data_IF_996487777350
#
_entry.id   IF_996487777350
#
_cell.length_a   1.000
_cell.length_b   1.000
_cell.length_c   1.000
_cell.angle_alpha   90.00
_cell.angle_beta   90.00
_cell.angle_gamma   90.00
#
_symmetry.space_group_name_H-M   'P 1'
#
loop_
_entity.id
_entity.type
_entity.pdbx_description
1 polymer ?
#
# COMPACT_ATOMS: atom_id res chain seq x y z
N UNK A 1 21.82 1.19 3.10
CA UNK A 1 21.30 1.53 2.07
C UNK A 1 21.43 3.09 2.30
N UNK A 2 21.41 4.29 1.57
CA UNK A 2 21.44 5.49 2.13
C UNK A 2 19.72 5.70 2.15
N UNK A 3 19.19 7.14 2.71
CA UNK A 3 17.87 7.10 2.81
C UNK A 3 17.30 8.11 2.06
N UNK A 4 18.22 8.28 0.91
CA UNK A 4 17.71 9.27 -0.26
C UNK A 4 17.63 8.24 -1.74
N UNK A 5 18.54 7.15 -1.16
CA UNK A 5 18.07 5.57 -2.95
C UNK A 5 17.10 5.00 -1.96
N UNK A 6 16.80 5.04 -0.96
CA UNK A 6 15.56 3.97 -0.21
C UNK A 6 14.25 4.96 -1.10
N UNK A 7 14.42 5.87 -0.82
CA UNK A 7 13.08 6.93 -1.38
C UNK A 7 12.83 6.87 -3.01
N UNK A 8 14.13 7.51 -3.51
CA UNK A 8 14.28 7.04 -5.06
C UNK A 8 14.33 6.15 -6.00
N UNK A 9 14.40 4.83 -5.07
CA UNK A 9 14.48 3.63 -5.80
C UNK A 9 13.25 3.02 -5.21
N UNK A 10 12.15 3.06 -4.59
CA UNK A 10 11.31 2.18 -4.13
C UNK A 10 9.78 2.17 -5.11
N UNK A 11 9.63 1.33 -6.10
CA UNK A 11 8.66 1.40 -6.73
C UNK A 11 7.89 0.84 -6.21
N UNK A 12 6.44 0.35 -6.80
CA UNK A 12 5.40 -0.75 -6.95
C UNK A 12 5.99 -1.83 -7.59
N UNK A 13 6.26 -2.67 -6.61
CA UNK A 13 6.56 -4.42 -7.33
C UNK A 13 5.03 -5.16 -7.82
N UNK A 14 5.66 -5.56 -9.16
CA UNK A 14 4.55 -6.18 -9.70
C UNK A 14 4.74 -8.17 -9.84
N UNK A 15 5.92 -7.97 -9.83
CA UNK A 15 6.62 -9.59 -10.38
C UNK A 15 7.75 -9.91 -9.11
N UNK A 16 7.26 -10.93 -8.48
CA UNK A 16 7.93 -11.57 -7.39
C UNK A 16 8.57 -13.16 -7.59
N UNK A 17 9.78 -13.09 -6.53
CA UNK A 17 10.20 -14.63 -6.55
C UNK A 17 9.76 -15.54 -5.48
N UNK A 18 9.26 -16.75 -5.88
CA UNK A 18 8.55 -17.11 -4.71
C UNK A 18 9.62 -17.86 -3.40
N UNK A 19 10.67 -16.99 -2.79
CA UNK A 19 11.69 -16.75 -1.75
C UNK A 19 10.92 -16.92 -0.75
N UNK A 20 10.98 -17.32 0.14
CA UNK A 20 10.37 -17.09 1.50
C UNK A 20 10.95 -15.98 2.01
N UNK A 21 10.26 -14.97 2.73
CA UNK A 21 10.90 -13.92 3.61
C UNK A 21 11.37 -14.22 4.64
N UNK A 22 12.18 -14.11 5.96
CA UNK A 22 12.86 -14.83 6.63
C UNK A 22 12.23 -13.70 8.43
N UNK A 23 11.91 -14.61 9.04
CA UNK A 23 11.66 -13.73 9.97
C UNK A 23 12.39 -12.42 10.35
N UNK A 24 13.51 -12.39 10.30
CA UNK A 24 14.14 -11.65 10.80
C UNK A 24 14.05 -10.67 9.95
N UNK A 25 14.54 -10.33 9.04
CA UNK A 25 13.73 -9.73 7.87
C UNK A 25 12.70 -9.02 8.12
N UNK A 26 11.75 -9.87 8.10
CA UNK A 26 10.48 -9.54 8.09
C UNK A 26 10.23 -8.47 9.42
N UNK A 27 10.59 -8.88 10.42
CA UNK A 27 10.78 -8.06 12.11
C UNK A 27 11.44 -6.97 11.43
N UNK A 28 12.67 -6.58 11.06
CA UNK A 28 13.25 -5.43 10.74
C UNK A 28 12.64 -4.43 10.05
N UNK A 29 11.64 -4.82 8.85
CA UNK A 29 10.52 -4.56 8.16
C UNK A 29 9.15 -3.42 9.00
N UNK A 30 8.73 -4.62 9.69
CA UNK A 30 7.70 -4.57 10.58
C UNK A 30 8.36 -3.38 11.88
N UNK A 31 9.46 -3.11 12.43
CA UNK A 31 9.96 -2.80 13.36
C UNK A 31 9.97 -0.98 12.48
N UNK A 32 10.01 -0.62 12.00
CA UNK A 32 10.33 0.18 11.29
C UNK A 32 9.22 1.44 10.90
N UNK A 33 7.81 0.17 11.20
CA UNK A 33 6.37 1.26 10.88
C UNK A 33 5.84 1.73 12.54
N UNK A 34 6.85 1.57 13.54
CA UNK A 34 6.25 1.81 14.72
C UNK A 34 6.81 3.37 15.04
N UNK A 35 7.38 3.59 14.23
CA UNK A 35 7.84 5.42 14.43
C UNK A 35 7.35 6.28 13.55
N UNK A 36 6.16 5.89 12.89
CA UNK A 36 5.18 6.60 12.08
C UNK A 36 4.69 7.59 13.21
N UNK A 37 4.39 8.59 12.93
CA UNK A 37 3.77 9.93 13.39
C UNK A 37 2.05 9.48 13.54
N UNK A 38 1.21 9.34 14.57
CA UNK A 38 0.12 9.44 14.87
C UNK A 38 -0.22 10.34 15.63
N UNK A 39 -2.03 10.29 15.42
CA UNK A 39 -2.69 11.97 16.40
C UNK A 39 -2.56 11.36 17.62
N UNK A 40 -2.11 12.29 18.71
CA UNK A 40 -2.04 12.10 20.14
C UNK A 40 -0.99 10.82 20.71
N UNK A 41 -0.41 10.27 19.70
CA UNK A 41 0.93 9.05 20.14
C UNK A 41 -0.16 7.60 20.03
N UNK A 42 -1.82 8.14 19.58
CA UNK A 42 -2.40 6.52 19.83
C UNK A 42 -2.03 5.26 19.08
N UNK A 43 -1.33 5.38 18.19
CA UNK A 43 -0.58 4.32 17.71
C UNK A 43 -1.57 2.95 17.23
N UNK A 44 -2.63 3.63 16.90
CA UNK A 44 -3.88 2.51 16.55
C UNK A 44 -3.61 1.46 15.42
N UNK A 45 -2.79 1.93 14.41
CA UNK A 45 -2.60 0.83 13.58
C UNK A 45 -1.97 -0.51 14.02
N UNK A 46 -2.51 -1.98 12.94
CA UNK A 46 -2.31 -3.09 13.43
C UNK A 46 -1.64 -3.63 11.90
N UNK A 47 -0.77 -4.84 11.83
CA UNK A 47 -0.75 -5.39 10.85
C UNK A 47 -0.64 -6.84 11.14
N UNK A 48 -1.47 -7.36 10.30
CA UNK A 48 -1.74 -8.97 10.51
C UNK A 48 -0.70 -9.30 8.85
N UNK A 49 0.13 -10.31 9.51
CA UNK A 49 0.99 -10.92 8.02
C UNK A 49 0.62 -12.47 8.22
N UNK A 50 0.12 -12.50 6.56
CA UNK A 50 -0.60 -13.77 6.17
C UNK A 50 0.56 -14.06 4.92
N UNK A 51 0.97 -15.87 5.87
CA UNK A 51 1.94 -16.42 5.01
C UNK A 51 1.45 -18.04 4.25
N UNK A 52 0.17 -18.76 5.10
CA UNK A 52 -0.87 -19.18 4.82
C UNK A 52 -1.28 -19.29 3.65
N UNK A 53 -0.84 -19.86 3.16
CA UNK A 53 -1.74 -20.10 1.13
C UNK A 53 -2.81 -20.51 0.93
N UNK A 54 -3.51 -20.98 2.02
CA UNK A 54 -5.12 -21.30 1.49
C UNK A 54 -5.29 -19.23 1.73
N UNK A 55 -4.81 -18.82 2.79
CA UNK A 55 -5.64 -17.78 3.07
C UNK A 55 -5.01 -16.64 1.69
N UNK A 56 -3.97 -16.64 1.71
CA UNK A 56 -3.62 -15.99 0.35
C UNK A 56 -4.24 -16.24 -1.05
N UNK A 57 -5.01 -17.17 -1.17
CA UNK A 57 -5.57 -17.87 -2.25
C UNK A 57 -6.75 -16.82 -1.99
N UNK A 58 -7.54 -17.21 -0.98
CA UNK A 58 -8.61 -16.71 -0.67
C UNK A 58 -8.83 -15.16 -0.97
N UNK A 59 -7.97 -14.57 0.00
CA UNK A 59 -7.63 -13.04 -0.77
C UNK A 59 -7.66 -13.03 -2.24
N UNK A 60 -7.12 -13.56 -2.81
CA UNK A 60 -6.83 -13.12 -3.95
C UNK A 60 -8.22 -13.38 -4.92
N UNK A 61 -8.96 -14.34 -4.38
CA UNK A 61 -10.67 -14.82 -5.11
C UNK A 61 -11.49 -13.50 -4.90
N UNK A 62 -10.91 -12.88 -3.68
CA UNK A 62 -12.01 -11.83 -3.55
C UNK A 62 -11.43 -10.75 -4.01
N UNK A 63 -9.90 -10.36 -4.20
CA UNK A 63 -9.59 -8.88 -4.89
C UNK A 63 -9.76 -9.45 -6.45
N UNK A 64 -9.78 -10.35 -7.09
CA UNK A 64 -10.37 -10.69 -9.14
C UNK A 64 -11.37 -9.65 -9.07
N UNK A 65 -12.53 -9.96 -8.78
CA UNK A 65 -13.58 -8.94 -9.19
C UNK A 65 -13.57 -8.11 -8.97
N UNK A 66 -12.61 -7.13 -7.63
CA UNK A 66 -12.82 -5.87 -7.51
C UNK A 66 -11.33 -4.97 -7.98
N UNK A 67 -10.53 -6.01 -8.83
CA UNK A 67 -9.55 -5.45 -9.59
C UNK A 67 -10.27 -5.47 -11.35
N UNK A 68 -10.91 -5.80 -11.24
CA UNK A 68 -11.70 -6.33 -12.86
C UNK A 68 -12.49 -4.91 -12.87
N UNK A 69 -13.84 -4.94 -11.93
CA UNK A 69 -14.77 -3.52 -11.72
C UNK A 69 -13.64 -2.68 -11.74
N UNK A 70 -12.42 -2.51 -11.06
CA UNK A 70 -11.55 -1.25 -11.32
C UNK A 70 -11.52 -1.05 -12.53
N UNK A 71 -10.84 -2.21 -13.38
CA UNK A 71 -10.29 -1.92 -14.75
C UNK A 71 -11.40 -1.12 -15.65
N UNK A 72 -12.33 -1.64 -15.18
CA UNK A 72 -13.73 -1.52 -16.33
C UNK A 72 -14.35 -0.25 -16.32
N UNK A 73 -13.91 0.73 -14.78
CA UNK A 73 -14.06 2.07 -15.08
C UNK A 73 -12.77 3.05 -15.14
N UNK A 74 -11.68 2.66 -15.14
CA UNK A 74 -10.42 3.16 -15.45
C UNK A 74 -10.77 3.03 -16.84
N UNK A 75 -10.81 2.16 -17.77
CA UNK A 75 -10.87 2.22 -19.11
C UNK A 75 -12.09 2.94 -19.78
N UNK A 76 -13.55 2.89 -18.82
CA UNK A 76 -14.71 3.57 -19.75
C UNK A 76 -13.80 5.07 -19.71
N UNK A 77 -13.26 5.77 -18.87
CA UNK A 77 -13.11 7.18 -18.83
C UNK A 77 -12.06 7.43 -19.85
N UNK A 78 -11.10 7.16 -20.38
CA UNK A 78 -9.60 6.73 -21.28
C UNK A 78 -9.61 7.13 -22.69
N UNK A 79 -10.43 6.05 -22.94
CA UNK A 79 -10.76 5.51 -24.00
C UNK A 79 -9.02 5.40 -25.05
N UNK A 80 -8.30 5.11 -23.97
CA UNK A 80 -6.98 4.91 -24.59
C UNK A 80 -6.36 3.59 -24.63
N UNK A 81 -5.48 2.64 -25.36
CA UNK A 81 -4.97 1.55 -25.40
C UNK A 81 -4.27 1.62 -23.71
N UNK A 82 -4.57 -0.16 -23.39
CA UNK A 82 -4.08 -0.09 -22.17
C UNK A 82 -2.36 -0.23 -22.05
N UNK A 83 -1.76 1.43 -20.83
CA UNK A 83 -0.74 0.92 -20.76
C UNK A 83 0.19 -0.43 -20.03
N UNK A 84 1.34 -0.47 -20.79
CA UNK A 84 2.05 -1.62 -19.88
C UNK A 84 1.93 -2.04 -18.42
N UNK A 85 1.66 -0.37 -18.03
CA UNK A 85 1.49 -0.56 -16.39
C UNK A 85 0.36 -1.50 -16.23
N UNK A 86 -0.61 -0.92 -16.60
CA UNK A 86 -2.57 -1.61 -16.28
C UNK A 86 -1.62 -3.63 -16.41
N UNK A 87 -1.25 -3.58 -18.03
CA UNK A 87 -0.37 -5.44 -18.01
C UNK A 87 -0.02 -5.64 -16.73
N UNK A 88 1.02 -4.92 -16.18
CA UNK A 88 1.83 -5.06 -15.19
C UNK A 88 0.90 -5.78 -13.79
N UNK A 89 -0.49 -4.52 -13.91
CA UNK A 89 -1.01 -4.65 -12.25
C UNK A 89 -1.98 -5.97 -12.50
N UNK A 90 -2.32 -6.46 -14.01
CA UNK A 90 -3.20 -7.29 -14.11
C UNK A 90 -2.54 -8.81 -14.00
N UNK A 91 -1.02 -8.70 -13.89
CA UNK A 91 -0.74 -9.07 -13.55
C UNK A 91 -0.34 -9.89 -12.06
N UNK A 92 -0.04 -9.00 -11.15
CA UNK A 92 -0.09 -8.57 -10.11
C UNK A 92 -1.64 -8.97 -9.56
N UNK A 93 -2.67 -8.94 -10.19
CA UNK A 93 -3.61 -9.01 -9.58
C UNK A 93 -4.07 -10.64 -9.43
N UNK A 94 -3.70 -11.51 -10.69
CA UNK A 94 -3.83 -12.91 -10.82
C UNK A 94 -3.04 -13.92 -10.12
N UNK A 95 -2.13 -13.06 -9.89
CA UNK A 95 -0.44 -13.84 -9.36
C UNK A 95 -0.57 -13.74 -7.63
N UNK A 96 -1.83 -12.75 -7.18
CA UNK A 96 -1.80 -12.29 -5.39
C UNK A 96 -1.14 -13.42 -4.64
N UNK A 97 -1.84 -14.59 -4.37
CA UNK A 97 -1.70 -15.29 -3.68
C UNK A 97 -0.16 -16.78 -3.91
N UNK A 98 0.53 -16.03 -5.21
CA UNK A 98 1.70 -16.50 -5.03
C UNK A 98 2.79 -15.91 -4.41
N UNK A 99 2.36 -14.40 -3.81
CA UNK A 99 3.86 -13.73 -3.35
C UNK A 99 3.51 -14.03 -1.80
N UNK A 100 4.84 -14.28 -1.12
CA UNK A 100 5.35 -15.15 -0.08
C UNK A 100 4.48 -14.47 1.03
N UNK A 101 4.45 -13.27 0.82
CA UNK A 101 3.96 -12.45 2.26
C UNK A 101 2.66 -11.04 1.70
N UNK A 102 1.78 -11.67 2.59
CA UNK A 102 0.62 -10.55 2.43
C UNK A 102 0.88 -9.74 3.81
N UNK A 103 0.55 -8.44 3.98
CA UNK A 103 0.78 -7.82 5.31
C UNK A 103 -0.67 -6.97 5.13
N UNK A 104 -1.87 -7.68 5.62
CA UNK A 104 -3.01 -6.95 6.19
C UNK A 104 -2.93 -5.25 6.86
N UNK A 105 -2.97 -4.43 6.49
CA UNK A 105 -3.01 -3.46 7.71
C UNK A 105 -4.34 -2.85 8.12
N UNK A 106 -4.39 -2.73 9.31
CA UNK A 106 -5.79 -2.40 10.11
C UNK A 106 -5.06 -1.02 11.17
N UNK A 107 -6.56 -0.57 11.23
CA UNK A 107 -6.56 0.69 12.42
C UNK A 107 -7.78 0.48 13.52
N UNK A 108 -7.52 0.82 14.76
CA UNK A 108 -8.40 0.95 15.59
C UNK A 108 -9.72 2.21 14.99
N UNK A 109 -10.79 2.08 14.89
CA UNK A 109 -11.57 2.88 14.96
C UNK A 109 -11.79 4.25 15.77
N UNK A 110 -11.30 3.70 16.80
CA UNK A 110 -11.47 4.88 18.01
C UNK A 110 -9.99 5.74 17.79
N UNK A 111 -9.03 5.23 16.85
CA UNK A 111 -8.00 5.70 17.37
C UNK A 111 -8.07 6.82 15.78
N UNK A 112 -8.74 6.63 15.13
CA UNK A 112 -9.01 7.74 14.20
C UNK A 112 -9.86 8.89 14.01
N UNK A 113 -9.20 10.02 14.01
CA UNK A 113 -9.45 11.42 14.13
C UNK A 113 -9.49 11.55 12.64
N UNK A 114 -11.02 12.06 11.73
CA UNK A 114 -11.34 12.67 10.62
C UNK A 114 -11.61 14.23 10.38
N UNK A 115 -10.86 15.09 10.93
CA UNK A 115 -11.37 16.61 11.54
C UNK A 115 -12.31 17.23 10.25
N UNK A 116 -12.45 16.05 9.09
CA UNK A 116 -12.95 16.75 7.63
C UNK A 116 -14.30 16.39 7.48
N UNK A 117 -14.86 15.30 8.33
CA UNK A 117 -15.68 14.38 8.39
C UNK A 117 -17.07 15.36 7.97
N UNK A 118 -16.92 16.67 8.61
CA UNK A 118 -18.57 17.34 7.94
C UNK A 118 -18.49 18.28 6.62
N UNK A 119 -17.05 17.94 5.97
CA UNK A 119 -16.87 19.08 4.71
C UNK A 119 -17.93 18.30 3.96
N UNK A 120 -18.50 18.88 2.91
CA UNK A 120 -19.51 18.37 1.77
C UNK A 120 -18.18 18.09 0.82
N UNK A 121 -17.81 17.17 1.06
CA UNK A 121 -16.62 16.18 0.03
C UNK A 121 -15.83 15.03 0.82
N UNK A 122 -15.44 14.46 0.01
CA UNK A 122 -14.06 12.89 0.33
C UNK A 122 -13.41 13.32 1.43
N UNK A 123 -13.70 12.36 2.36
CA UNK A 123 -12.78 12.53 3.47
C UNK A 123 -11.43 12.50 3.20
N UNK A 124 -10.50 12.84 3.25
CA UNK A 124 -9.05 12.54 2.96
C UNK A 124 -7.76 11.98 4.31
N UNK A 125 -8.49 13.41 5.37
CA UNK A 125 -7.47 13.28 7.27
C UNK A 125 -8.15 12.05 7.57
N UNK A 126 -8.87 10.76 7.55
CA UNK A 126 -9.04 9.69 8.07
C UNK A 126 -7.75 8.65 8.17
N UNK A 127 -6.95 8.97 7.32
CA UNK A 127 -6.03 7.89 6.66
C UNK A 127 -4.06 8.64 7.17
N UNK A 128 -4.43 10.21 7.83
CA UNK A 128 -3.41 10.56 8.07
C UNK A 128 -2.61 9.91 9.35
N UNK A 129 -3.22 9.05 10.42
CA UNK A 129 -2.91 8.53 11.03
C UNK A 129 -2.25 6.95 10.98
N UNK A 130 -2.27 6.54 9.53
CA UNK A 130 -2.40 5.06 8.88
C UNK A 130 -1.31 5.14 8.07
N UNK A 131 -1.43 5.75 7.41
CA UNK A 131 -0.47 5.63 5.86
C UNK A 131 1.13 5.90 5.84
N UNK A 132 1.51 7.14 7.14
CA UNK A 132 3.05 7.16 7.19
C UNK A 132 3.09 5.89 7.46
N UNK A 133 2.75 5.05 8.63
CA UNK A 133 3.10 3.57 8.73
C UNK A 133 3.39 2.70 7.95
N UNK A 134 2.36 3.01 6.62
CA UNK A 134 2.74 2.11 5.47
C UNK A 134 3.35 2.66 4.89
N UNK A 135 3.59 3.77 4.69
CA UNK A 135 5.29 4.32 3.60
C UNK A 135 6.38 4.24 4.62
N UNK A 136 6.19 3.81 5.70
CA UNK A 136 7.45 3.31 6.51
C UNK A 136 7.27 1.73 6.20
N UNK A 137 7.06 1.14 6.28
CA UNK A 137 6.50 -0.35 5.73
C UNK A 137 7.37 -0.60 4.10
N UNK A 138 6.75 0.14 3.68
CA UNK A 138 7.43 0.32 2.13
C UNK A 138 8.63 0.48 2.12
N UNK A 139 9.10 1.44 2.96
CA UNK A 139 10.69 1.82 2.49
C UNK A 139 11.64 0.97 3.49
N UNK A 140 10.85 0.67 4.49
CA UNK A 140 12.46 -0.48 5.36
C UNK A 140 12.21 -1.59 4.65
N UNK A 141 10.83 -2.36 3.67
CA UNK A 141 10.79 -3.43 2.71
C UNK A 141 12.18 -2.65 1.97
N UNK A 142 11.91 -1.87 1.15
CA UNK A 142 13.43 -1.34 0.10
C UNK A 142 14.82 -1.77 0.64
N UNK A 143 14.84 -0.78 2.04
CA UNK A 143 15.92 -0.83 2.85
C UNK A 143 16.58 -2.40 2.99
N UNK A 144 16.07 -3.44 2.93
CA UNK A 144 15.96 -4.57 3.33
C UNK A 144 16.22 -5.67 1.84
N UNK A 145 15.91 -4.95 0.69
CA UNK A 145 15.92 -5.45 -0.52
C UNK A 145 14.63 -6.09 -0.95
N UNK A 146 13.86 -5.79 -0.18
CA UNK A 146 12.50 -6.57 -0.60
C UNK A 146 11.57 -5.62 -1.84
N UNK A 147 10.60 -5.97 -2.52
CA UNK A 147 9.62 -5.38 -3.06
C UNK A 147 8.25 -5.10 -2.59
N UNK A 148 7.55 -3.89 -2.50
CA UNK A 148 6.93 -4.07 -2.12
C UNK A 148 5.33 -3.32 -3.44
N UNK A 149 3.98 -3.71 -2.90
CA UNK A 149 2.65 -3.34 -3.61
C UNK A 149 1.75 -3.19 -2.98
N UNK A 150 1.53 -1.89 -2.49
CA UNK A 150 -0.02 -1.36 -2.02
C UNK A 150 -1.25 -0.82 -2.50
N UNK A 151 -2.09 -1.99 -2.14
CA UNK A 151 -3.28 -1.74 -3.17
C UNK A 151 -4.76 -1.52 -1.53
N UNK A 152 -5.55 -1.28 -1.77
CA UNK A 152 -6.90 -1.04 -1.28
C UNK A 152 -7.94 -1.71 -1.67
N UNK A 153 -7.97 -2.34 -2.70
CA UNK A 153 -9.30 -3.06 -3.28
C UNK A 153 -9.94 -4.24 -2.00
N UNK A 154 -8.75 -5.04 -1.47
CA UNK A 154 -9.52 -5.59 -0.43
C UNK A 154 -10.55 -5.14 0.53
N UNK A 155 -10.34 -3.42 0.69
CA UNK A 155 -11.10 -2.91 1.76
C UNK A 155 -12.62 -2.72 1.32
N UNK A 156 -13.06 -2.70 -0.11
CA UNK A 156 -14.10 -2.68 -0.53
C UNK A 156 -14.43 -4.31 -0.05
N UNK A 157 -14.15 -5.41 -0.05
CA UNK A 157 -14.93 -6.95 0.59
C UNK A 157 -14.07 -6.78 2.18
N UNK A 158 -14.64 -5.76 3.09
CA UNK A 158 -13.74 -5.46 4.28
C UNK A 158 -14.38 -6.84 5.29
N UNK A 159 -15.75 -6.82 5.21
CA UNK A 159 -16.35 -8.31 6.05
C UNK A 159 -16.26 -9.55 5.79
N UNK A 160 -15.67 -9.96 4.47
CA UNK A 160 -15.11 -11.29 4.51
C UNK A 160 -13.64 -11.05 4.74
N UNK A 161 -12.81 -9.80 4.65
CA UNK A 161 -11.59 -10.33 5.14
C UNK A 161 -11.16 -10.48 7.17
N UNK A 162 -12.16 -9.52 7.35
CA UNK A 162 -12.44 -9.56 8.79
C UNK A 162 -12.54 -11.24 9.58
N UNK A 163 -13.95 -11.71 8.15
CA UNK A 163 -14.36 -13.36 8.77
C UNK A 163 -12.89 -14.28 8.74
N UNK A 164 -12.25 -13.88 7.60
CA UNK A 164 -11.25 -14.66 7.69
C UNK A 164 -9.88 -14.29 8.54
N UNK A 165 -9.64 -13.09 8.78
CA UNK A 165 -8.45 -13.10 9.65
C UNK A 165 -9.18 -12.95 11.29
N UNK A 166 -10.22 -12.87 11.48
CA UNK A 166 -10.47 -12.85 13.21
C UNK A 166 -10.48 -11.09 13.19
N UNK A 167 -10.33 -10.28 12.52
CA UNK A 167 -10.40 -8.83 13.04
C UNK A 167 -12.28 -8.50 13.32
N UNK A 168 -11.29 -7.94 14.56
CA UNK A 168 -12.83 -7.41 15.38
C UNK A 168 -13.82 -6.41 14.59
N UNK A 169 -14.81 -5.96 15.34
CA UNK A 169 -15.80 -5.18 15.25
C UNK A 169 -15.43 -3.44 15.09
N UNK A 170 -14.70 -3.00 16.07
CA UNK A 170 -14.04 -2.24 15.97
C UNK A 170 -12.81 -1.75 15.88
N UNK A 171 -12.30 -2.48 14.63
CA UNK A 171 -10.37 -2.46 13.50
C UNK A 171 -11.44 -2.75 12.34
N UNK A 172 -10.67 -1.14 11.41
CA UNK A 172 -10.91 -1.75 9.90
C UNK A 172 -10.09 -1.81 9.07
N UNK A 173 -10.33 -2.55 7.99
CA UNK A 173 -8.86 -2.55 7.27
C UNK A 173 -8.32 -1.15 6.64
N UNK A 174 -7.14 -0.91 6.07
CA UNK A 174 -7.16 0.21 5.34
C UNK A 174 -6.21 0.05 4.20
N UNK A 175 -5.43 -0.92 4.01
CA UNK A 175 -4.46 -1.75 2.93
C UNK A 175 -4.05 -3.09 2.90
N UNK A 176 -3.69 -3.53 2.07
CA UNK A 176 -2.77 -4.58 1.64
C UNK A 176 -1.71 -4.29 1.18
N UNK A 177 -0.54 -4.64 1.73
CA UNK A 177 0.74 -4.67 1.29
C UNK A 177 1.52 -5.92 0.59
N UNK A 178 1.42 -6.47 -0.67
CA UNK A 178 2.18 -7.43 -1.41
C UNK A 178 3.77 -7.32 -0.60
N UNK A 179 4.87 -8.39 -0.68
CA UNK A 179 5.64 -8.38 0.21
C UNK A 179 6.61 -9.69 -0.41
N UNK A 180 7.77 -9.04 -1.06
CA UNK A 180 8.40 -10.30 -1.15
C UNK A 180 9.71 -10.06 -1.80
N UNK A 181 10.99 -10.80 -2.12
CA UNK A 181 12.11 -10.87 -3.09
C UNK A 181 11.34 -10.09 -4.55
N UNK A 182 11.96 -8.83 -5.32
CA UNK A 182 11.33 -8.70 -6.19
C UNK A 182 11.96 -10.00 -7.67
N UNK A 183 11.29 -10.23 -8.78
CA UNK A 183 11.84 -10.94 -9.72
C UNK A 183 12.59 -9.93 -10.99
N UNK A 184 12.75 -8.75 -10.54
CA UNK A 184 13.45 -7.66 -11.41
C UNK A 184 14.11 -6.79 -10.72
N UNK A 185 14.92 -6.02 -11.29
CA UNK A 185 15.94 -5.53 -10.46
C UNK A 185 15.08 -4.12 -10.35
N UNK A 186 15.53 -3.42 -9.29
CA UNK A 186 14.92 -1.96 -8.89
C UNK A 186 15.64 -0.81 -9.83
N UNK A 187 14.49 0.39 -10.08
CA UNK A 187 14.84 1.23 -11.12
C UNK A 187 16.12 1.87 -10.29
N UNK A 188 16.94 2.11 -11.04
CA UNK A 188 18.04 3.39 -10.89
C UNK A 188 17.25 4.59 -9.92
N UNK A 189 16.30 5.51 -10.37
CA UNK A 189 15.72 6.41 -9.94
C UNK A 189 14.19 6.19 -10.27
N UNK A 190 13.33 6.96 -9.76
CA UNK A 190 11.78 6.80 -10.11
C UNK A 190 11.44 8.21 -10.81
N UNK A 191 10.64 8.21 -11.98
CA UNK A 191 10.18 9.46 -12.44
C UNK A 191 9.16 9.99 -11.71
N UNK A 192 9.51 11.69 -11.66
CA UNK A 192 8.22 11.95 -10.87
C UNK A 192 8.27 13.34 -11.27
N UNK A 193 7.24 13.81 -11.22
CA UNK A 193 6.71 15.54 -11.36
C UNK A 193 8.15 16.29 -10.94
N UNK A 194 8.46 17.54 -11.98
CA UNK A 194 9.01 18.52 -11.52
C UNK A 194 8.45 19.09 -9.99
N UNK A 195 9.47 20.11 -9.16
CA UNK A 195 8.95 20.70 -7.79
C UNK A 195 7.95 21.70 -8.51
N UNK A 196 8.26 22.09 -9.49
CA UNK A 196 7.39 23.65 -10.19
C UNK A 196 6.11 23.29 -9.88
N UNK A 197 5.93 21.59 -10.56
CA UNK A 197 4.55 21.75 -10.71
C UNK A 197 3.97 20.61 -9.48
N UNK A 198 4.47 20.57 -7.90
CA UNK A 198 3.70 20.07 -7.02
C UNK A 198 4.04 21.11 -5.50
N UNK A 199 5.45 22.24 -5.53
CA UNK A 199 5.68 22.95 -4.45
C UNK A 199 4.89 24.39 -5.40
N UNK A 200 4.72 25.03 -4.28
CA UNK A 200 3.84 26.18 -4.15
C UNK A 200 4.25 27.67 -3.09
N UNK A 201 4.23 28.46 -3.57
CA UNK A 201 5.19 29.76 -2.42
C UNK A 201 3.69 30.53 -2.14
N UNK A 202 3.39 30.07 -1.01
CA UNK A 202 1.90 31.21 -0.04
C UNK A 202 0.42 30.37 -1.05
N UNK A 203 0.61 30.84 -2.51
CA UNK A 203 -0.61 31.11 -3.05
C UNK A 203 -0.80 29.53 -3.95
N UNK A 204 -1.41 28.87 -3.93
CA UNK A 204 -1.47 27.68 -4.79
C UNK A 204 -1.45 27.77 -6.80
N UNK A 205 -0.17 27.69 -6.93
CA UNK A 205 -0.15 27.50 -8.43
C UNK A 205 1.17 29.01 -8.27
N UNK A 206 1.57 29.22 -7.65
CA UNK A 206 2.85 30.05 -7.74
C UNK A 206 4.26 29.29 -7.28
N UNK A 207 5.02 28.54 -8.33
CA UNK A 207 6.14 27.94 -8.09
C UNK A 207 6.93 28.19 -6.52
N UNK A 208 7.36 27.74 -6.20
CA UNK A 208 8.19 28.07 -5.06
C UNK A 208 9.65 27.95 -5.51
N UNK A 209 10.11 27.07 -6.55
CA UNK A 209 11.57 26.84 -7.32
C UNK A 209 10.74 26.81 -9.04
N UNK A 210 11.46 27.85 -10.02
CA UNK A 210 10.91 28.11 -11.15
C UNK A 210 12.02 26.64 -11.96
#
# INVERSE_FOLDING_TARGET
MDFREVIETTPTCRFYRPDPVPDDVLRRVLDGTRYAPTGGNRQGVRFIVVRDPAKRRQLKEWYIPMWEQYVARATSRAGAPRPRLLENADHFAHHLDEIPVLVVVCVQLADVMATDRHLDRLSIVGGGSVYPSVQNLLLSARAEGLGTALTTLLCAVEAQVKALLGIPDGVATAATVALGYPARAFPKRLGRRPLAETCFAEVYGTPLFP
#
